data_IF_657466231450
#
_entry.id   IF_657466231450
#
_cell.length_a   1.000
_cell.length_b   1.000
_cell.length_c   1.000
_cell.angle_alpha   90.00
_cell.angle_beta   90.00
_cell.angle_gamma   90.00
#
_symmetry.space_group_name_H-M   'P 1'
#
loop_
_entity.id
_entity.type
_entity.pdbx_description
1 polymer ?
#
# COMPACT_ATOMS: atom_id res chain seq x y z
N UNK A 1 -19.76 -3.83 2.23
CA UNK A 1 -18.78 -2.53 1.29
C UNK A 1 -17.21 -3.03 1.03
N UNK A 2 -16.66 -2.01 0.12
CA UNK A 2 -15.58 -2.75 0.32
C UNK A 2 -14.23 -1.11 -0.24
N UNK A 3 -13.54 -1.46 0.80
CA UNK A 3 -12.97 -0.16 0.94
C UNK A 3 -11.38 -0.90 0.28
N UNK A 4 -10.95 0.58 -0.44
CA UNK A 4 -9.13 0.30 -0.98
C UNK A 4 -8.52 1.36 0.29
N UNK A 5 -7.09 0.64 0.47
CA UNK A 5 -6.53 1.45 1.30
C UNK A 5 -5.13 1.38 0.17
N UNK A 6 -4.45 2.64 0.13
CA UNK A 6 -3.69 2.84 -0.80
C UNK A 6 -2.10 3.26 -0.07
N UNK A 7 -1.56 2.30 0.05
CA UNK A 7 0.40 2.95 0.74
C UNK A 7 0.65 2.97 -0.37
N UNK A 8 1.75 4.38 -0.40
CA UNK A 8 3.10 5.29 -1.27
C UNK A 8 4.17 5.68 -0.87
N UNK A 9 4.99 4.61 -1.18
CA UNK A 9 6.62 5.31 -0.32
C UNK A 9 7.24 5.63 -1.88
N UNK A 10 8.62 6.47 -1.64
CA UNK A 10 9.73 6.93 -2.62
C UNK A 10 10.80 6.22 -1.52
N UNK A 11 11.45 5.22 -2.33
CA UNK A 11 12.72 4.67 -1.77
C UNK A 11 14.32 5.47 -1.78
N UNK A 12 15.10 5.63 -1.24
CA UNK A 12 16.35 6.47 -1.43
C UNK A 12 16.23 5.80 -3.01
N UNK A 13 17.54 7.15 -3.55
CA UNK A 13 17.73 6.53 -5.04
C UNK A 13 18.62 5.44 -5.08
N UNK A 14 17.69 5.01 -6.41
CA UNK A 14 18.69 3.32 -6.67
C UNK A 14 17.80 2.18 -5.67
N UNK A 15 16.88 2.41 -4.50
CA UNK A 15 17.10 1.47 -3.74
C UNK A 15 15.09 0.86 -4.33
N UNK A 16 14.90 1.49 -5.18
CA UNK A 16 13.29 0.83 -5.73
C UNK A 16 13.08 -0.68 -5.74
N UNK A 17 13.85 -1.69 -6.10
CA UNK A 17 13.79 -3.16 -6.49
C UNK A 17 13.65 -3.42 -4.87
N UNK A 18 14.73 -2.62 -3.87
CA UNK A 18 15.18 -2.98 -2.71
C UNK A 18 13.58 -2.93 -1.83
N UNK A 19 12.97 -1.73 -1.69
CA UNK A 19 11.65 -1.97 -1.44
C UNK A 19 10.55 -2.34 -1.84
N UNK A 20 10.95 -2.73 -2.97
CA UNK A 20 9.71 -3.47 -4.30
C UNK A 20 9.79 -5.18 -3.25
N UNK A 21 10.96 -5.55 -3.14
CA UNK A 21 11.33 -6.56 -2.23
C UNK A 21 10.78 -6.80 -1.10
N UNK A 22 11.18 -5.94 0.11
CA UNK A 22 10.86 -5.71 1.07
C UNK A 22 8.95 -5.52 0.98
N UNK A 23 8.78 -4.66 0.17
CA UNK A 23 7.17 -5.04 0.43
C UNK A 23 6.34 -5.49 0.30
N UNK A 24 6.70 -6.25 -0.45
CA UNK A 24 6.37 -8.18 -1.15
C UNK A 24 6.17 -8.85 -0.07
N UNK A 25 6.86 -8.74 0.73
CA UNK A 25 7.23 -9.25 2.07
C UNK A 25 6.54 -9.09 3.00
N UNK A 26 6.07 -7.94 3.06
CA UNK A 26 4.88 -7.47 4.61
C UNK A 26 3.66 -8.16 4.77
N UNK A 27 3.64 -8.93 5.45
CA UNK A 27 2.18 -9.80 6.29
C UNK A 27 1.32 -9.08 6.21
N UNK A 28 -0.15 -9.00 5.85
CA UNK A 28 -1.55 -8.68 6.49
C UNK A 28 -2.06 -9.49 6.92
N UNK A 29 -2.63 -9.21 8.37
CA UNK A 29 -3.59 -10.30 9.45
C UNK A 29 -4.88 -9.64 9.40
N UNK A 30 -6.00 -9.65 9.18
CA UNK A 30 -6.02 -11.16 7.95
C UNK A 30 -5.83 -10.58 6.61
N UNK A 31 -5.45 -11.56 6.07
CA UNK A 31 -5.44 -11.16 4.31
C UNK A 31 -6.41 -10.29 3.77
N UNK A 32 -6.03 -9.03 2.71
CA UNK A 32 -6.89 -8.71 2.32
C UNK A 32 -7.22 -9.79 1.17
N UNK A 33 -8.75 -8.76 0.91
CA UNK A 33 -9.82 -9.73 -0.54
C UNK A 33 -8.49 -9.68 -1.74
N UNK A 34 -8.00 -7.96 -1.80
CA UNK A 34 -7.29 -8.30 -3.11
C UNK A 34 -5.86 -7.40 -2.85
N UNK A 35 -4.95 -7.51 -3.39
CA UNK A 35 -3.92 -6.62 -2.83
C UNK A 35 -3.17 -6.73 -4.37
N UNK A 36 -2.70 -5.45 -4.60
CA UNK A 36 -1.26 -5.10 -6.10
C UNK A 36 -0.77 -4.10 -5.48
N UNK A 37 0.33 -4.49 -6.28
CA UNK A 37 1.58 -3.90 -6.30
C UNK A 37 2.42 -3.41 -7.76
N UNK A 38 2.57 -2.08 -7.49
CA UNK A 38 3.01 -1.44 -8.42
C UNK A 38 4.19 -0.54 -8.61
N UNK A 39 5.28 -0.26 -9.67
CA UNK A 39 6.39 0.74 -9.24
C UNK A 39 6.25 1.42 -10.16
N UNK A 40 6.58 2.58 -10.00
CA UNK A 40 6.41 3.81 -10.82
C UNK A 40 8.05 4.55 -11.28
N UNK A 41 8.31 5.38 -11.76
CA UNK A 41 9.44 6.00 -11.79
C UNK A 41 10.05 6.70 -10.50
N UNK A 42 11.49 7.11 -10.42
CA UNK A 42 11.94 7.86 -9.08
C UNK A 42 12.19 6.58 -8.14
N UNK A 43 12.25 5.39 -8.53
CA UNK A 43 11.97 4.59 -7.45
C UNK A 43 10.71 4.41 -6.27
N UNK A 44 9.64 4.59 -6.76
CA UNK A 44 8.36 4.65 -6.03
C UNK A 44 7.47 2.85 -6.13
N UNK A 45 7.17 2.87 -4.86
CA UNK A 45 6.32 1.52 -4.57
C UNK A 45 4.98 2.08 -4.36
N UNK A 46 3.89 1.84 -4.96
CA UNK A 46 2.74 1.62 -4.43
C UNK A 46 1.83 0.60 -4.47
N UNK A 47 1.20 0.32 -2.88
CA UNK A 47 0.24 -0.52 -2.85
C UNK A 47 -1.19 -0.66 -2.65
N UNK A 48 -1.83 -1.46 -3.12
CA UNK A 48 -3.69 -1.42 -2.67
C UNK A 48 -3.93 -2.44 -2.73
N UNK A 49 -4.87 -2.39 -1.29
CA UNK A 49 -5.34 -3.34 -0.59
C UNK A 49 -6.65 -3.20 -0.30
N UNK A 50 -7.72 -3.98 -1.11
CA UNK A 50 -8.78 -4.49 -0.72
C UNK A 50 -9.90 -4.95 0.83
N UNK A 51 -10.84 -4.49 1.08
CA UNK A 51 -10.89 -4.92 2.22
C UNK A 51 -12.49 -5.11 2.54
N UNK A 52 -12.98 -5.72 2.97
CA UNK A 52 -14.64 -6.29 3.33
C UNK A 52 -15.05 -5.31 4.55
N UNK A 53 -15.55 -4.36 4.63
CA UNK A 53 -15.97 -3.31 5.63
C UNK A 53 -16.36 -2.33 5.21
N UNK A 54 -17.00 -1.03 5.99
CA UNK A 54 -17.13 0.37 6.10
C UNK A 54 -16.00 0.62 5.76
N UNK A 55 -16.25 2.50 5.48
CA UNK A 55 -14.88 3.20 4.89
C UNK A 55 -13.78 3.60 6.33
N UNK A 56 -14.61 3.19 7.37
CA UNK A 56 -14.33 4.16 9.00
C UNK A 56 -14.09 3.04 9.42
N UNK A 57 -14.07 1.81 9.21
CA UNK A 57 -13.66 0.60 10.13
C UNK A 57 -12.35 0.81 10.99
N UNK A 58 -12.33 0.74 11.62
CA UNK A 58 -10.84 0.66 12.81
C UNK A 58 -10.26 -0.77 12.52
N UNK A 59 -8.62 -0.80 12.78
CA UNK A 59 -8.37 -1.81 12.91
C UNK A 59 -8.04 -2.90 11.47
N UNK A 60 -8.02 -1.81 10.66
CA UNK A 60 -8.21 -2.52 9.11
C UNK A 60 -5.88 -2.81 8.77
N UNK A 61 -6.01 -3.84 8.69
CA UNK A 61 -4.07 -4.16 8.95
C UNK A 61 -3.48 -3.22 7.46
N UNK A 62 -2.79 -2.26 7.61
CA UNK A 62 -1.84 -1.29 6.94
C UNK A 62 -0.62 -1.96 6.76
N UNK A 63 0.12 -1.66 5.77
CA UNK A 63 1.44 -1.90 5.26
C UNK A 63 2.40 -1.06 6.65
N UNK A 64 3.79 -1.18 7.20
CA UNK A 64 4.55 -0.92 8.05
C UNK A 64 5.36 0.59 7.55
N UNK A 65 5.39 1.35 8.14
CA UNK A 65 6.58 2.43 7.65
C UNK A 65 8.16 1.62 7.24
N UNK A 66 8.56 1.74 6.09
CA UNK A 66 10.25 1.14 5.90
C UNK A 66 11.00 1.72 6.93
N UNK A 67 11.91 1.32 7.09
CA UNK A 67 13.56 1.70 7.85
C UNK A 67 13.90 3.11 7.00
N UNK A 68 14.60 4.08 7.59
CA UNK A 68 15.25 5.39 7.17
C UNK A 68 16.11 5.02 5.96
N UNK A 69 16.61 3.61 6.15
CA UNK A 69 17.65 3.22 4.97
C UNK A 69 16.99 2.90 4.23
N UNK A 70 15.93 2.94 3.24
CA UNK A 70 14.94 2.41 2.20
C UNK A 70 13.89 3.25 1.88
N UNK A 71 13.82 4.35 2.75
CA UNK A 71 13.02 5.42 2.26
C UNK A 71 13.25 6.52 3.12
N UNK A 72 13.09 7.73 2.24
CA UNK A 72 13.57 8.98 3.06
C UNK A 72 12.46 9.72 3.64
N UNK A 73 11.36 9.33 3.33
CA UNK A 73 10.31 10.13 4.22
C UNK A 73 8.98 9.42 3.80
N UNK A 74 8.12 9.80 5.17
CA UNK A 74 6.90 9.36 5.79
C UNK A 74 6.06 8.20 4.46
N UNK A 75 5.97 7.50 4.49
CA UNK A 75 4.84 6.91 3.37
C UNK A 75 3.52 7.56 3.23
N UNK A 76 2.99 7.76 2.35
CA UNK A 76 1.64 8.47 1.78
C UNK A 76 0.15 7.04 2.38
N UNK A 77 -0.39 7.43 2.94
CA UNK A 77 -2.09 6.84 2.99
C UNK A 77 -3.06 7.22 2.78
N UNK A 78 -4.01 6.55 2.11
CA UNK A 78 -5.21 6.99 1.81
C UNK A 78 -6.34 5.55 1.60
N UNK A 79 -7.76 6.29 2.11
CA UNK A 79 -8.45 5.42 2.00
C UNK A 79 -9.60 5.37 0.89
N UNK A 80 -9.86 4.94 0.28
CA UNK A 80 -10.93 5.30 -1.09
C UNK A 80 -12.46 4.45 -0.78
N UNK A 81 -13.35 4.73 -1.30
CA UNK A 81 -14.50 3.55 -1.64
C UNK A 81 -14.72 2.89 -3.14
N UNK A 82 -14.70 2.06 -3.13
CA UNK A 82 -15.03 1.49 -4.13
C UNK A 82 -16.42 1.75 -4.54
N UNK A 83 -16.43 2.25 -5.71
CA UNK A 83 -17.43 2.46 -6.30
C UNK A 83 -17.92 1.66 -8.04
N UNK A 84 -19.10 1.17 -7.85
CA UNK A 84 -19.62 0.67 -9.29
C UNK A 84 -19.64 1.40 -10.39
N UNK A 85 -18.84 1.03 -11.85
CA UNK A 85 -18.93 1.05 -12.98
C UNK A 85 -20.00 1.03 -13.61
N UNK A 86 -20.77 2.43 -14.09
CA UNK A 86 -21.63 2.97 -14.52
C UNK A 86 -21.20 2.29 -16.45
N UNK A 87 -21.23 1.11 -16.58
CA UNK A 87 -21.07 0.82 -18.01
C UNK A 87 -21.94 1.07 -18.97
#
# INVERSE_FOLDING_TARGET
MTVALMWEARAVAGKGEELLAWVTRQPLDPAPLRRETFRAPEDRVLVITWWDGAYDADGLPELPEPGEELVRRAVHRWRFETVADEG
#
